data_IF_419036614623
#
_entry.id   IF_419036614623
#
_cell.length_a   1.000
_cell.length_b   1.000
_cell.length_c   1.000
_cell.angle_alpha   90.00
_cell.angle_beta   90.00
_cell.angle_gamma   90.00
#
_symmetry.space_group_name_H-M   'P 1'
#
loop_
_entity.id
_entity.type
_entity.pdbx_description
1 polymer ?
#
# COMPACT_ATOMS: atom_id res chain seq x y z
N UNK A 1 3.48 24.49 -3.38
CA UNK A 1 2.13 24.66 -2.94
C UNK A 1 1.12 24.07 -3.89
N UNK A 2 0.64 22.72 -4.91
CA UNK A 2 -0.88 22.79 -5.27
C UNK A 2 -1.46 23.10 -3.78
N UNK A 3 -2.52 23.56 -4.54
CA UNK A 3 -3.81 23.54 -3.65
C UNK A 3 -4.52 22.68 -4.08
N UNK A 4 -5.22 21.98 -2.90
CA UNK A 4 -5.97 20.59 -3.03
C UNK A 4 -7.06 20.57 -4.30
N UNK A 5 -7.28 20.05 -5.18
CA UNK A 5 -7.55 20.38 -6.30
C UNK A 5 -9.48 20.06 -5.40
N UNK A 6 -10.00 20.80 -5.17
CA UNK A 6 -11.06 20.99 -4.09
C UNK A 6 -12.44 19.40 -5.01
N UNK A 7 -11.93 18.56 -5.05
CA UNK A 7 -13.07 17.84 -6.07
C UNK A 7 -14.41 17.48 -5.25
N UNK A 8 -15.62 18.28 -5.72
CA UNK A 8 -16.97 18.55 -4.87
C UNK A 8 -17.01 16.59 -4.12
N UNK A 9 -17.19 16.41 -2.68
CA UNK A 9 -17.58 15.00 -2.34
C UNK A 9 -18.46 14.64 -3.39
N UNK A 10 -19.53 15.39 -4.39
CA UNK A 10 -20.81 15.06 -5.06
C UNK A 10 -20.45 14.48 -6.18
N UNK A 11 -18.92 15.29 -6.89
CA UNK A 11 -18.43 14.71 -8.23
C UNK A 11 -18.20 13.26 -8.15
N UNK A 12 -17.04 13.26 -6.98
CA UNK A 12 -17.03 12.04 -6.57
C UNK A 12 -17.69 10.86 -6.34
N UNK A 13 -18.94 10.98 -5.85
CA UNK A 13 -19.89 9.87 -5.74
C UNK A 13 -20.30 9.29 -6.75
N UNK A 14 -20.95 10.72 -7.46
CA UNK A 14 -21.43 10.36 -9.18
C UNK A 14 -20.42 9.99 -9.98
N UNK A 15 -19.03 10.35 -9.60
CA UNK A 15 -18.20 9.19 -10.64
C UNK A 15 -17.88 8.05 -10.23
N UNK A 16 -17.79 7.12 -8.78
CA UNK A 16 -17.88 5.94 -8.71
C UNK A 16 -19.12 5.49 -8.85
N UNK A 17 -20.01 5.67 -9.18
CA UNK A 17 -21.44 5.37 -9.42
C UNK A 17 -21.14 4.80 -10.30
N UNK A 18 -20.65 5.28 -11.03
CA UNK A 18 -20.72 5.02 -13.21
C UNK A 18 -19.61 3.13 -12.67
N UNK A 19 -18.86 3.17 -12.36
CA UNK A 19 -17.91 2.39 -11.76
C UNK A 19 -18.20 1.10 -10.42
N UNK A 20 -19.16 0.62 -10.92
CA UNK A 20 -19.79 -0.43 -9.55
C UNK A 20 -19.26 -2.06 -9.97
N UNK A 21 -19.22 -2.76 -9.25
CA UNK A 21 -18.82 -4.02 -9.57
C UNK A 21 -17.67 -4.45 -10.38
N UNK A 22 -17.72 -4.83 -11.33
CA UNK A 22 -16.67 -5.39 -11.87
C UNK A 22 -15.89 -4.14 -12.57
N UNK A 23 -16.65 -3.13 -12.93
CA UNK A 23 -15.56 -1.64 -13.45
C UNK A 23 -15.48 -1.08 -12.70
N UNK A 24 -15.41 -1.48 -11.64
CA UNK A 24 -14.36 -0.61 -10.27
C UNK A 24 -12.87 -0.38 -10.21
N UNK A 25 -12.22 -1.34 -10.76
CA UNK A 25 -10.81 -1.16 -11.59
C UNK A 25 -11.09 -0.31 -12.66
N UNK A 26 -11.51 -0.64 -13.43
CA UNK A 26 -12.11 0.39 -14.75
C UNK A 26 -11.97 2.25 -14.51
N UNK A 27 -12.70 2.48 -13.24
CA UNK A 27 -12.37 3.76 -12.75
C UNK A 27 -11.51 3.97 -12.11
N UNK A 28 -10.84 3.29 -11.89
CA UNK A 28 -9.26 3.57 -10.96
C UNK A 28 -8.36 4.08 -12.72
N UNK A 29 -8.33 2.75 -13.46
CA UNK A 29 -7.97 3.36 -14.57
C UNK A 29 -8.06 4.20 -15.40
N UNK A 30 -9.49 4.70 -15.51
CA UNK A 30 -9.29 5.93 -16.34
C UNK A 30 -9.17 7.34 -15.76
N UNK A 31 -8.82 7.56 -14.38
CA UNK A 31 -8.71 8.30 -13.88
C UNK A 31 -7.29 9.05 -14.12
N UNK A 32 -6.11 7.88 -14.75
CA UNK A 32 -5.03 7.99 -14.95
C UNK A 32 -5.40 8.99 -16.23
N UNK A 33 -6.10 9.00 -17.05
CA UNK A 33 -6.38 9.86 -18.03
C UNK A 33 -6.16 11.28 -18.02
N UNK A 34 -6.58 11.69 -16.49
CA UNK A 34 -6.88 13.63 -16.41
C UNK A 34 -5.62 14.09 -16.11
N UNK A 35 -5.70 14.80 -16.27
CA UNK A 35 -4.26 15.85 -16.06
C UNK A 35 -4.08 16.49 -14.45
N UNK A 36 -4.65 15.80 -13.84
CA UNK A 36 -4.80 16.44 -12.29
C UNK A 36 -4.94 14.57 -11.45
N UNK A 37 -3.86 14.58 -10.91
CA UNK A 37 -3.86 13.09 -9.40
C UNK A 37 -3.71 13.55 -8.45
N UNK A 38 -4.86 13.85 -7.70
CA UNK A 38 -4.70 14.49 -6.12
C UNK A 38 -3.89 13.36 -4.96
N UNK A 39 -4.12 12.31 -5.22
CA UNK A 39 -3.02 11.32 -4.41
C UNK A 39 -1.24 11.44 -4.92
N UNK A 40 -1.36 11.43 -6.50
CA UNK A 40 0.21 11.59 -6.62
C UNK A 40 0.98 12.80 -6.55
N UNK A 41 2.07 12.49 -5.09
CA UNK A 41 3.18 13.12 -4.80
C UNK A 41 4.09 13.39 -5.53
N UNK A 42 4.20 12.18 -6.39
CA UNK A 42 5.79 12.74 -7.58
C UNK A 42 7.20 11.77 -6.47
N UNK A 43 6.70 11.63 -5.21
CA UNK A 43 8.01 11.25 -4.90
C UNK A 43 7.76 10.25 -3.86
N UNK A 44 8.60 9.58 -3.18
CA UNK A 44 8.29 8.33 -2.31
C UNK A 44 7.82 9.39 -0.97
N UNK A 45 6.93 7.91 -0.18
CA UNK A 45 6.81 8.48 1.38
C UNK A 45 8.22 8.60 2.07
N UNK A 46 8.65 9.79 2.56
CA UNK A 46 9.72 9.33 3.59
C UNK A 46 9.93 8.79 4.82
N UNK A 47 8.56 8.30 5.14
CA UNK A 47 8.29 7.24 6.21
C UNK A 47 9.06 5.80 5.93
N UNK A 48 8.64 5.57 4.68
CA UNK A 48 9.30 4.14 3.55
C UNK A 48 10.52 4.07 3.71
N UNK A 49 10.97 5.27 3.26
CA UNK A 49 12.91 5.21 3.60
C UNK A 49 13.48 4.86 5.34
N UNK A 50 12.66 5.91 5.89
CA UNK A 50 13.10 5.87 7.00
C UNK A 50 12.74 4.54 7.90
N UNK A 51 11.58 3.71 7.50
CA UNK A 51 11.15 2.17 8.01
C UNK A 51 12.09 1.06 7.62
N UNK A 52 12.68 1.62 6.10
CA UNK A 52 13.53 0.39 5.84
C UNK A 52 15.19 0.77 6.12
N UNK A 53 15.69 1.88 6.69
CA UNK A 53 17.03 1.83 7.32
C UNK A 53 16.52 1.71 9.10
N UNK A 54 15.65 2.16 9.77
CA UNK A 54 15.66 1.76 10.94
C UNK A 54 14.71 0.83 11.70
N UNK A 55 13.97 0.18 10.68
CA UNK A 55 13.38 -0.89 11.13
C UNK A 55 14.34 -2.44 10.75
N UNK A 56 15.27 -2.10 10.03
CA UNK A 56 16.12 -3.23 9.32
C UNK A 56 16.11 -4.29 10.09
N UNK A 57 16.03 -4.28 11.47
CA UNK A 57 16.38 -5.56 12.35
C UNK A 57 14.83 -6.01 12.67
N UNK A 58 13.72 -5.61 12.49
CA UNK A 58 12.08 -6.43 11.80
C UNK A 58 12.03 -6.40 11.28
N UNK A 59 12.74 -5.86 9.50
CA UNK A 59 11.87 -6.18 8.61
C UNK A 59 12.72 -7.37 7.87
N UNK A 60 14.54 -7.09 8.22
CA UNK A 60 15.37 -7.49 7.32
C UNK A 60 15.74 -7.27 6.49
N UNK A 61 16.92 -7.34 5.94
CA UNK A 61 17.73 -6.59 4.87
C UNK A 61 16.90 -6.99 3.51
N UNK A 62 17.46 -6.62 2.58
CA UNK A 62 17.00 -6.93 0.91
C UNK A 62 17.46 -8.35 0.17
N UNK A 63 18.77 -8.65 1.14
CA UNK A 63 18.96 -10.25 1.00
C UNK A 63 18.55 -11.26 1.80
N UNK A 64 17.98 -12.35 1.79
CA UNK A 64 17.38 -13.60 2.42
C UNK A 64 18.78 -14.53 3.06
N UNK A 65 18.38 -15.24 3.96
CA UNK A 65 19.31 -16.10 4.57
C UNK A 65 20.40 -17.05 3.43
N UNK A 66 19.68 -17.27 2.40
CA UNK A 66 20.31 -18.40 1.17
C UNK A 66 20.80 -17.58 0.08
N UNK A 67 20.74 -16.62 0.29
CA UNK A 67 21.44 -15.50 -0.59
C UNK A 67 20.86 -14.97 -1.52
N UNK A 68 19.52 -15.33 -1.77
CA UNK A 68 18.52 -14.74 -3.24
C UNK A 68 17.89 -13.43 -2.02
N UNK A 69 17.99 -12.52 -3.93
CA UNK A 69 16.80 -11.12 -3.33
C UNK A 69 15.70 -11.29 -2.74
N UNK A 70 15.07 -10.90 -1.56
CA UNK A 70 14.20 -10.89 -1.16
C UNK A 70 13.14 -9.67 -1.93
N UNK A 71 11.96 -10.24 -2.12
CA UNK A 71 10.98 -9.57 -3.31
C UNK A 71 9.79 -8.69 -2.68
N UNK A 72 9.94 -7.43 -3.27
CA UNK A 72 8.83 -6.63 -2.61
C UNK A 72 7.50 -6.12 -3.68
N UNK A 73 6.79 -5.76 -3.12
CA UNK A 73 5.27 -5.64 -3.74
C UNK A 73 4.98 -4.20 -3.19
N UNK A 74 4.84 -3.19 -3.89
CA UNK A 74 3.49 -2.30 -4.02
C UNK A 74 2.47 -2.34 -4.89
N UNK A 75 1.05 -2.81 -4.26
CA UNK A 75 -0.10 -2.92 -4.75
C UNK A 75 -0.74 -1.31 -5.19
N UNK A 76 -1.03 -1.33 -5.92
CA UNK A 76 -2.11 0.22 -6.34
C UNK A 76 -0.55 0.97 -6.43
N UNK A 77 0.24 0.85 -7.21
CA UNK A 77 1.46 1.84 -7.28
C UNK A 77 1.58 2.59 -7.71
N UNK A 78 0.80 3.23 -8.73
CA UNK A 78 0.97 4.04 -9.11
C UNK A 78 1.90 4.69 -10.10
N UNK A 79 2.14 5.84 -9.94
CA UNK A 79 3.64 6.09 -10.53
C UNK A 79 4.60 5.46 -10.18
N UNK A 80 4.78 4.46 -9.18
CA UNK A 80 5.94 3.39 -9.11
C UNK A 80 7.01 3.82 -8.11
N UNK A 81 6.73 5.07 -7.92
CA UNK A 81 7.99 5.79 -6.87
C UNK A 81 8.45 5.11 -5.79
N UNK A 82 7.60 4.35 -5.39
CA UNK A 82 7.60 3.44 -3.71
C UNK A 82 8.15 2.20 -4.18
N UNK A 83 8.00 1.74 -4.99
CA UNK A 83 8.38 0.23 -6.27
C UNK A 83 10.31 0.96 -6.23
N UNK A 84 10.77 2.10 -6.88
CA UNK A 84 11.70 2.83 -7.33
C UNK A 84 13.03 2.36 -6.03
N UNK A 85 12.27 3.12 -4.89
CA UNK A 85 12.67 3.44 -3.20
C UNK A 85 12.99 2.16 -3.24
N UNK A 86 11.89 0.98 -2.99
CA UNK A 86 12.49 -0.20 -2.84
C UNK A 86 13.65 -0.97 -3.38
N UNK A 87 13.45 -1.10 -5.15
CA UNK A 87 14.99 -1.29 -5.82
C UNK A 87 16.03 -0.44 -5.69
N UNK A 88 15.63 0.76 -4.93
CA UNK A 88 17.70 1.22 -4.41
C UNK A 88 17.82 0.82 -3.41
N UNK A 89 16.60 -0.02 -2.49
CA UNK A 89 17.52 -0.58 -1.53
C UNK A 89 17.94 -2.15 -1.39
N UNK A 90 17.90 -2.67 -2.94
CA UNK A 90 18.50 -4.12 -3.09
C UNK A 90 17.59 -4.96 -3.40
N UNK A 91 16.04 -4.69 -2.82
CA UNK A 91 14.57 -5.33 -3.41
C UNK A 91 14.41 -5.78 -4.76
N UNK A 92 14.21 -6.88 -5.03
CA UNK A 92 13.21 -7.32 -6.54
C UNK A 92 11.99 -6.94 -6.13
N UNK A 93 11.65 -5.17 -6.84
CA UNK A 93 10.88 -5.03 -6.21
C UNK A 93 9.34 -4.70 -7.64
N UNK A 94 8.19 -5.08 -7.42
CA UNK A 94 7.00 -5.01 -7.85
C UNK A 94 5.94 -3.93 -7.58
N UNK A 95 5.95 -3.55 -8.63
CA UNK A 95 4.83 -2.28 -8.45
C UNK A 95 3.70 -3.05 -9.64
N UNK A 96 2.64 -3.34 -8.92
CA UNK A 96 1.11 -3.76 -9.75
C UNK A 96 -0.01 -2.61 -9.64
N UNK A 97 -0.36 -2.48 -10.95
CA UNK A 97 -1.15 -1.12 -11.36
C UNK A 97 -2.14 -1.74 -12.22
N UNK A 98 -3.12 -1.12 -12.20
CA UNK A 98 -4.56 -1.31 -12.67
C UNK A 98 -4.60 -0.64 -13.90
N UNK A 99 -4.27 0.76 -14.04
CA UNK A 99 -4.20 1.33 -15.70
C UNK A 99 -2.94 1.59 -15.89
N UNK A 100 -3.29 1.08 -17.56
CA UNK A 100 -1.90 1.52 -18.53
C UNK A 100 -1.01 2.16 -18.62
N UNK A 101 -1.70 3.87 -18.58
CA UNK A 101 -1.60 5.20 -18.53
C UNK A 101 -0.46 5.17 -17.40
N UNK A 102 -0.93 5.29 -16.53
CA UNK A 102 0.06 4.56 -14.90
C UNK A 102 1.25 3.34 -15.28
N UNK A 103 1.41 2.90 -15.45
CA UNK A 103 2.44 1.74 -15.78
C UNK A 103 3.46 2.12 -16.60
N UNK A 104 2.75 3.22 -17.81
CA UNK A 104 3.84 3.92 -19.08
C UNK A 104 4.23 4.94 -17.94
N UNK A 105 3.87 5.57 -16.94
CA UNK A 105 3.92 6.56 -15.68
C UNK A 105 5.24 6.18 -15.14
N UNK A 106 4.90 4.98 -14.53
CA UNK A 106 6.33 4.22 -13.75
C UNK A 106 7.27 3.98 -14.50
N UNK A 107 7.29 3.99 -16.14
CA UNK A 107 8.25 3.22 -16.78
C UNK A 107 9.11 4.85 -17.07
N UNK A 108 8.28 5.90 -17.04
CA UNK A 108 8.80 7.40 -17.47
C UNK A 108 9.32 7.66 -16.00
N UNK A 109 8.79 7.39 -15.01
CA UNK A 109 9.29 7.91 -13.53
C UNK A 109 10.67 7.59 -13.52
N UNK A 110 10.71 6.17 -13.84
CA UNK A 110 12.42 5.31 -13.63
C UNK A 110 13.30 6.03 -14.65
N UNK A 111 12.70 6.20 -15.83
CA UNK A 111 14.08 6.64 -16.72
C UNK A 111 13.99 8.17 -16.36
N UNK A 112 13.16 8.79 -16.17
CA UNK A 112 13.42 10.74 -15.41
C UNK A 112 13.97 11.00 -14.43
N UNK A 113 14.01 9.79 -13.60
CA UNK A 113 14.37 10.63 -12.02
C UNK A 113 15.41 9.07 -11.88
N UNK A 114 15.66 8.75 -12.52
CA UNK A 114 17.18 7.39 -11.91
C UNK A 114 18.01 7.84 -10.63
N UNK A 115 18.24 9.10 -11.19
CA UNK A 115 18.68 9.98 -10.05
C UNK A 115 18.45 9.85 -8.80
N UNK A 116 17.62 10.19 -8.58
CA UNK A 116 16.67 10.04 -7.23
C UNK A 116 16.75 8.74 -6.35
N UNK A 117 17.06 7.61 -7.22
CA UNK A 117 16.70 5.93 -6.40
C UNK A 117 18.46 5.80 -6.60
N UNK A 118 19.00 6.11 -6.09
CA UNK A 118 20.63 5.28 -5.94
C UNK A 118 20.55 4.59 -4.93
N UNK A 119 21.66 4.11 -5.50
CA UNK A 119 21.82 2.35 -4.60
C UNK A 119 22.52 2.93 -3.60
N UNK A 120 21.55 2.20 -2.32
CA UNK A 120 22.06 2.85 -0.76
C UNK A 120 23.06 1.86 -0.65
N UNK A 121 23.28 0.52 -1.00
CA UNK A 121 24.11 -0.27 -0.52
C UNK A 121 24.86 -0.77 -1.65
N UNK A 122 25.89 -0.49 -2.39
CA UNK A 122 26.80 -1.08 -3.12
C UNK A 122 27.46 -2.28 -3.50
N UNK A 123 26.86 -3.46 -1.99
CA UNK A 123 28.04 -4.38 -1.97
C UNK A 123 26.36 -5.23 -2.37
N UNK A 124 25.41 -4.69 -2.02
CA UNK A 124 24.25 -5.48 -2.29
C UNK A 124 23.61 -5.04 -4.23
N UNK A 125 24.25 -3.63 -4.70
CA UNK A 125 23.81 -3.11 -5.62
C UNK A 125 22.05 -2.88 -5.76
N UNK A 126 21.81 -2.20 -6.74
CA UNK A 126 20.02 -2.01 -7.39
C UNK A 126 19.81 -3.71 -7.34
N UNK A 127 18.37 -3.36 -6.74
CA UNK A 127 17.54 -4.52 -7.43
C UNK A 127 16.61 -4.57 -8.38
N UNK A 128 15.77 -5.36 -8.86
CA UNK A 128 15.39 -5.50 -10.23
C UNK A 128 14.00 -4.99 -10.02
N UNK A 129 13.46 -3.93 -10.90
CA UNK A 129 12.49 -3.18 -11.53
C UNK A 129 11.48 -3.85 -12.06
N UNK A 130 9.92 -4.16 -11.66
CA UNK A 130 9.21 -4.69 -12.14
C UNK A 130 7.69 -4.35 -12.81
N UNK A 131 7.08 -3.41 -13.62
CA UNK A 131 5.32 -2.71 -13.25
C UNK A 131 4.96 -4.04 -13.80
N UNK A 132 3.84 -3.89 -13.17
CA UNK A 132 2.93 -5.24 -13.74
C UNK A 132 0.86 -4.41 -13.94
N UNK A 133 0.95 -4.72 -15.08
CA UNK A 133 -0.52 -3.94 -15.15
C UNK A 133 -1.51 -5.37 -14.87
N UNK A 134 -2.27 -4.99 -14.03
CA UNK A 134 -3.21 -6.29 -13.52
C UNK A 134 -3.74 -5.40 -12.22
N UNK A 135 -5.40 -6.50 -11.68
CA UNK A 135 -5.82 -6.47 -10.78
C UNK A 135 -5.11 -7.00 -9.48
N UNK A 136 -5.60 -6.31 -8.46
CA UNK A 136 -4.86 -6.89 -7.51
C UNK A 136 -5.00 -8.08 -6.35
N UNK A 137 -7.14 -7.95 -7.00
CA UNK A 137 -7.72 -9.61 -6.71
C UNK A 137 -7.10 -10.51 -7.52
N UNK A 138 -7.09 -10.90 -8.50
CA UNK A 138 -7.07 -11.51 -9.43
C UNK A 138 -5.28 -12.19 -9.49
N UNK A 139 -5.18 -13.41 -10.87
CA UNK A 139 -3.59 -14.36 -9.77
C UNK A 139 -2.99 -14.11 -11.07
N UNK A 140 -3.67 -13.65 -12.29
CA UNK A 140 -2.78 -13.71 -13.88
C UNK A 140 -1.79 -13.14 -13.82
N UNK A 141 -1.48 -11.87 -13.29
CA UNK A 141 -0.62 -10.94 -12.51
C UNK A 141 0.94 -11.97 -12.35
N UNK A 142 0.66 -12.94 -11.09
CA UNK A 142 1.72 -13.65 -10.53
C UNK A 142 2.37 -14.74 -11.43
N UNK A 143 1.71 -14.85 -11.99
CA UNK A 143 1.96 -16.03 -13.42
C UNK A 143 2.60 -15.25 -14.60
N UNK A 144 2.57 -13.92 -15.17
CA UNK A 144 2.77 -13.28 -16.12
C UNK A 144 4.54 -12.81 -15.66
N UNK A 145 4.26 -12.62 -13.69
CA UNK A 145 5.52 -12.07 -13.13
C UNK A 145 6.73 -13.57 -12.63
N UNK A 146 5.59 -14.45 -12.67
CA UNK A 146 6.64 -15.94 -11.92
C UNK A 146 6.71 -15.85 -10.78
N UNK A 147 5.98 -15.05 -9.89
CA UNK A 147 5.64 -15.07 -8.37
C UNK A 147 5.11 -16.37 -7.99
N UNK A 148 5.27 -17.41 -7.18
CA UNK A 148 4.01 -17.64 -6.46
C UNK A 148 2.93 -17.02 -5.15
N UNK A 149 2.28 -17.45 -5.05
CA UNK A 149 1.43 -17.17 -3.76
C UNK A 149 2.13 -17.20 -2.25
N UNK A 150 2.37 -16.74 -1.30
CA UNK A 150 3.38 -16.30 -0.53
C UNK A 150 4.62 -16.11 -0.90
N UNK A 151 5.22 -15.11 -2.17
CA UNK A 151 6.39 -15.16 -2.50
C UNK A 151 6.94 -14.02 -2.43
N UNK A 152 6.09 -13.22 -1.48
CA UNK A 152 6.64 -11.67 -1.27
C UNK A 152 7.24 -11.74 -0.24
N UNK A 153 8.34 -11.19 0.10
CA UNK A 153 9.01 -10.87 1.56
C UNK A 153 8.56 -9.79 2.31
N UNK A 154 8.24 -8.82 1.53
CA UNK A 154 7.87 -7.46 1.71
C UNK A 154 6.60 -7.10 1.12
N UNK A 155 5.47 -6.64 1.39
CA UNK A 155 4.39 -5.90 0.69
C UNK A 155 4.57 -4.25 1.62
N UNK A 156 4.29 -2.92 0.79
CA UNK A 156 4.19 -2.01 1.17
C UNK A 156 3.01 -1.36 0.86
N UNK A 157 1.95 -1.25 1.60
CA UNK A 157 0.64 -0.39 1.50
C UNK A 157 0.76 0.57 1.64
N UNK A 158 0.65 1.97 1.16
CA UNK A 158 0.16 3.61 1.40
C UNK A 158 -0.59 3.72 0.21
N UNK A 159 -1.86 4.56 0.34
CA UNK A 159 -2.71 5.16 -0.14
C UNK A 159 -3.73 4.07 -1.20
N UNK A 160 -3.38 2.94 -0.61
CA UNK A 160 -3.94 1.43 -1.37
C UNK A 160 -5.23 1.01 -0.41
N UNK A 161 -4.90 0.88 0.84
CA UNK A 161 -6.02 0.57 1.56
C UNK A 161 -7.15 1.41 1.62
N UNK A 162 -7.10 2.55 1.93
CA UNK A 162 -8.42 3.95 1.59
C UNK A 162 -8.45 4.36 0.69
N UNK A 163 -8.30 3.63 -0.72
CA UNK A 163 -8.74 4.14 -1.83
C UNK A 163 -10.02 3.04 -2.10
N UNK A 164 -10.15 1.47 -1.42
CA UNK A 164 -10.20 0.62 -1.87
C UNK A 164 -12.26 1.00 -0.95
N UNK A 165 -13.09 0.82 -1.97
CA UNK A 165 -14.80 0.42 -0.86
C UNK A 165 -14.48 -0.43 -0.22
N UNK A 166 -15.04 0.51 1.45
CA UNK A 166 -15.04 -0.80 2.62
C UNK A 166 -15.24 -1.71 2.47
N UNK A 167 -16.02 -1.85 1.44
CA UNK A 167 -16.86 -3.45 1.17
C UNK A 167 -15.66 -5.28 1.07
N UNK A 168 -14.73 -4.11 0.32
CA UNK A 168 -13.67 -4.91 -0.58
C UNK A 168 -12.33 -4.80 0.52
N UNK A 169 -12.34 -4.32 1.78
CA UNK A 169 -11.30 -4.57 2.68
C UNK A 169 -10.77 -6.29 3.58
N UNK A 170 -12.27 -6.66 3.31
CA UNK A 170 -11.87 -8.20 3.69
C UNK A 170 -11.23 -9.21 3.06
N UNK A 171 -11.42 -8.84 1.50
CA UNK A 171 -10.47 -9.20 0.37
C UNK A 171 -8.97 -8.71 0.35
N UNK A 172 -9.15 -7.73 0.59
CA UNK A 172 -7.88 -7.27 0.42
C UNK A 172 -6.98 -7.39 1.81
N UNK A 173 -7.43 -7.74 2.98
CA UNK A 173 -6.36 -8.68 4.17
C UNK A 173 -6.20 -10.09 3.61
N UNK A 174 -7.16 -10.54 2.93
CA UNK A 174 -6.98 -11.94 2.48
C UNK A 174 -6.14 -11.97 1.79
N UNK A 175 -5.68 -10.85 0.75
CA UNK A 175 -4.99 -11.14 -0.46
C UNK A 175 -3.66 -11.02 0.12
N UNK A 176 -3.34 -9.78 0.85
CA UNK A 176 -2.12 -9.69 1.75
C UNK A 176 -1.55 -10.78 2.27
N UNK A 177 -2.51 -12.07 3.05
CA UNK A 177 -2.30 -13.38 3.79
C UNK A 177 -1.43 -14.09 2.76
N UNK A 178 -2.32 -14.00 1.39
CA UNK A 178 -1.95 -15.05 0.40
C UNK A 178 -0.53 -14.62 -0.54
N UNK A 179 -0.45 -13.26 -0.61
CA UNK A 179 0.92 -12.89 -1.33
C UNK A 179 2.04 -13.21 -0.44
N UNK A 180 1.61 -12.62 0.71
CA UNK A 180 2.83 -12.88 1.75
C UNK A 180 3.83 -14.02 1.87
N UNK A 181 5.25 -13.53 2.11
CA UNK A 181 5.53 -15.03 2.41
C UNK A 181 5.45 -15.37 3.86
N UNK A 182 6.04 -16.74 3.92
CA UNK A 182 5.23 -17.43 5.55
C UNK A 182 6.26 -16.65 6.63
N UNK A 183 5.70 -16.64 8.10
CA UNK A 183 6.57 -15.87 8.82
C UNK A 183 8.01 -16.85 9.31
N UNK A 184 8.97 -16.46 9.69
CA UNK A 184 9.18 -15.11 9.80
C UNK A 184 9.44 -14.15 8.74
N UNK A 185 9.15 -14.56 7.31
CA UNK A 185 9.84 -13.80 6.52
C UNK A 185 9.50 -12.55 5.86
N UNK A 186 8.23 -12.82 5.53
CA UNK A 186 6.93 -12.23 5.32
C UNK A 186 6.68 -10.97 6.29
N UNK A 187 6.69 -9.55 5.56
CA UNK A 187 6.75 -8.13 6.37
C UNK A 187 5.53 -7.81 5.48
N UNK A 188 3.85 -7.90 6.22
CA UNK A 188 3.23 -6.25 5.40
C UNK A 188 3.63 -5.12 6.28
N UNK A 189 3.98 -3.71 5.56
CA UNK A 189 4.28 -2.33 6.04
C UNK A 189 3.12 -1.65 5.91
N UNK A 190 2.35 -1.21 6.24
CA UNK A 190 0.91 -0.43 6.31
C UNK A 190 1.21 1.16 6.95
N UNK A 191 1.40 2.07 5.75
CA UNK A 191 1.29 3.72 6.20
C UNK A 191 -0.26 4.09 6.50
N UNK A 192 -0.47 4.07 7.27
CA UNK A 192 -1.67 3.93 7.59
C UNK A 192 -2.22 5.48 8.11
N UNK A 193 -3.32 5.61 6.58
CA UNK A 193 -3.47 7.37 6.33
C UNK A 193 -4.46 7.38 5.02
N UNK A 194 -6.02 7.34 5.38
CA UNK A 194 -5.91 9.16 6.65
C UNK A 194 -6.58 8.75 7.65
N UNK A 195 -6.06 8.89 8.93
CA UNK A 195 -6.44 8.40 10.23
C UNK A 195 -7.57 9.30 10.58
N UNK A 196 -7.61 10.61 10.47
CA UNK A 196 -8.79 11.54 10.93
C UNK A 196 -9.41 11.81 10.40
N UNK A 197 -9.93 11.17 9.00
CA UNK A 197 -10.82 11.85 7.83
C UNK A 197 -12.30 11.43 8.96
N UNK A 198 -13.11 12.32 8.52
CA UNK A 198 -14.44 11.74 9.03
C UNK A 198 -14.98 10.82 8.40
N UNK A 199 -15.46 9.59 9.50
CA UNK A 199 -15.40 8.13 8.81
C UNK A 199 -17.33 8.28 7.97
N UNK A 200 -17.41 9.37 8.33
CA UNK A 200 -19.07 9.56 7.07
C UNK A 200 -18.67 10.50 6.04
N UNK A 201 -17.51 11.06 5.74
CA UNK A 201 -17.16 11.54 4.57
C UNK A 201 -17.27 9.92 3.11
N UNK A 202 -17.27 10.85 2.34
CA UNK A 202 -16.98 10.12 1.21
C UNK A 202 -15.70 10.00 0.56
N UNK A 203 -15.31 8.67 0.25
CA UNK A 203 -14.08 8.47 -0.36
C UNK A 203 -13.90 8.24 -2.08
N UNK A 204 -13.17 7.72 -2.20
CA UNK A 204 -11.56 7.71 -2.10
C UNK A 204 -11.06 9.25 -1.26
N UNK A 205 -9.87 9.03 -0.74
CA UNK A 205 -9.70 7.93 0.15
C UNK A 205 -10.86 8.05 1.08
N UNK A 206 -11.61 6.99 1.58
CA UNK A 206 -12.10 6.32 2.89
C UNK A 206 -10.98 6.96 4.15
N UNK A 207 -11.80 6.73 5.19
CA UNK A 207 -11.21 6.97 6.54
C UNK A 207 -10.38 5.69 6.50
N UNK A 208 -9.37 5.70 7.15
CA UNK A 208 -8.43 4.52 7.66
C UNK A 208 -7.53 4.12 8.85
N UNK A 209 -8.38 4.64 9.81
CA UNK A 209 -8.37 4.63 11.48
C UNK A 209 -7.57 3.17 11.83
N UNK A 210 -6.31 3.08 12.77
CA UNK A 210 -5.47 2.14 13.24
C UNK A 210 -6.62 0.71 13.15
N UNK A 211 -7.96 1.17 13.77
CA UNK A 211 -8.86 -0.17 14.68
C UNK A 211 -8.94 -0.82 13.49
N UNK A 212 -9.51 -0.19 12.01
CA UNK A 212 -9.77 -0.77 10.84
C UNK A 212 -8.69 -1.72 10.08
N UNK A 213 -7.34 -1.35 10.12
CA UNK A 213 -6.13 -1.86 9.80
C UNK A 213 -5.96 -3.33 10.82
N UNK A 214 -6.13 -3.38 12.27
CA UNK A 214 -6.62 -4.25 13.32
C UNK A 214 -7.46 -5.10 13.00
N UNK A 215 -9.04 -4.84 12.53
CA UNK A 215 -9.92 -6.10 12.53
C UNK A 215 -9.90 -6.74 10.75
N UNK A 216 -9.36 -6.14 10.04
CA UNK A 216 -8.71 -6.27 8.72
C UNK A 216 -7.75 -7.56 8.80
N UNK A 217 -6.55 -6.94 9.40
CA UNK A 217 -6.07 -7.71 9.30
C UNK A 217 -5.23 -8.85 9.98
N UNK A 218 -6.27 -8.86 10.80
CA UNK A 218 -6.38 -10.18 12.26
C UNK A 218 -7.44 -10.94 11.60
N UNK A 219 -8.33 -10.80 11.01
CA UNK A 219 -8.98 -11.45 10.15
C UNK A 219 -9.43 -11.47 8.71
N UNK A 220 -8.59 -11.88 7.95
CA UNK A 220 -8.27 -11.60 6.37
C UNK A 220 -9.69 -12.50 5.92
N UNK A 221 -10.16 -12.05 5.37
CA UNK A 221 -11.17 -12.41 4.53
C UNK A 221 -12.82 -12.40 4.97
N UNK A 222 -12.95 -12.40 6.22
CA UNK A 222 -13.43 -12.17 6.92
C UNK A 222 -14.85 -10.72 7.58
N UNK A 223 -16.07 -10.94 7.36
CA UNK A 223 -17.03 -10.06 7.18
C UNK A 223 -17.08 -8.71 8.78
N UNK A 224 -16.28 -8.02 8.66
CA UNK A 224 -16.17 -6.77 10.03
C UNK A 224 -17.20 -5.19 9.66
N UNK A 225 -17.86 -5.40 10.60
CA UNK A 225 -18.67 -4.70 11.06
C UNK A 225 -18.20 -3.26 11.17
N UNK A 226 -19.47 -2.31 10.77
CA UNK A 226 -19.46 -0.66 11.47
C UNK A 226 -20.70 -0.19 11.67
N UNK A 227 -20.18 0.51 12.75
CA UNK A 227 -21.36 1.16 13.41
C UNK A 227 -22.19 2.79 12.49
N UNK A 228 -23.18 2.87 12.98
CA UNK A 228 -23.49 3.89 12.33
C UNK A 228 -22.63 5.35 11.81
N UNK A 229 -22.10 5.43 13.06
CA UNK A 229 -21.04 6.42 12.32
C UNK A 229 -19.67 6.42 12.04
N UNK A 230 -19.59 4.86 11.10
CA UNK A 230 -18.93 4.50 10.03
C UNK A 230 -17.36 3.96 10.72
N UNK A 231 -17.31 3.40 12.10
CA UNK A 231 -16.01 3.29 12.60
C UNK A 231 -16.37 1.51 12.98
N UNK A 232 -15.13 0.98 12.88
CA UNK A 232 -15.36 -0.79 12.76
C UNK A 232 -15.70 -0.78 14.21
N UNK A 233 -16.66 -2.15 14.44
CA UNK A 233 -16.67 -2.31 15.72
C UNK A 233 -15.82 -3.27 16.29
N UNK A 234 -14.55 -2.74 16.73
CA UNK A 234 -13.89 -3.52 17.12
C UNK A 234 -13.73 -4.27 18.46
N UNK A 235 -13.47 -5.54 18.48
CA UNK A 235 -13.65 -6.49 19.16
C UNK A 235 -12.66 -6.56 19.94
N UNK A 236 -11.27 -6.18 21.06
CA UNK A 236 -10.44 -6.64 21.40
C UNK A 236 -9.70 -7.75 22.12
N UNK A 237 -10.82 -8.27 22.58
CA UNK A 237 -11.03 -9.70 23.19
C UNK A 237 -11.06 -10.92 22.29
N UNK A 238 -11.51 -10.31 20.91
CA UNK A 238 -11.91 -11.35 19.78
C UNK A 238 -10.04 -11.52 19.22
N UNK A 239 -10.08 -13.25 19.29
CA UNK A 239 -8.65 -14.18 18.91
C UNK A 239 -8.31 -14.17 17.42
N UNK A 240 -7.01 -13.80 16.80
CA UNK A 240 -7.16 -13.44 15.36
C UNK A 240 -7.62 -14.49 15.09
N UNK A 241 -7.75 -14.59 13.52
CA UNK A 241 -7.99 -15.74 13.08
C UNK A 241 -6.60 -16.78 12.59
N UNK A 242 -6.91 -17.92 12.26
CA UNK A 242 -5.59 -18.66 11.75
C UNK A 242 -4.89 -18.33 11.03
N UNK A 243 -5.32 -17.87 9.53
CA UNK A 243 -4.75 -16.68 8.69
C UNK A 243 -4.51 -15.33 8.96
N UNK A 244 -5.00 -15.02 10.01
CA UNK A 244 -4.91 -13.71 10.81
C UNK A 244 -3.24 -13.04 10.35
N UNK A 245 -2.83 -11.75 10.40
CA UNK A 245 -1.48 -11.47 10.46
C UNK A 245 -1.66 -10.51 11.88
N UNK A 246 -0.47 -10.71 12.57
CA UNK A 246 0.25 -9.83 13.26
C UNK A 246 0.76 -8.76 13.44
N UNK A 247 0.42 -7.17 14.10
CA UNK A 247 1.28 -6.66 14.06
C UNK A 247 2.27 -6.74 15.10
N UNK A 248 3.45 -6.47 14.47
CA UNK A 248 4.84 -6.87 15.13
C UNK A 248 5.72 -5.36 15.64
N UNK A 249 5.18 -4.33 15.04
CA UNK A 249 5.45 -2.89 15.54
C UNK A 249 4.50 -1.60 14.92
N UNK A 250 4.56 -0.51 15.42
CA UNK A 250 3.44 0.32 15.18
C UNK A 250 4.06 1.77 15.89
N UNK A 251 4.06 2.42 15.23
CA UNK A 251 4.67 4.24 15.28
C UNK A 251 4.13 5.19 14.87
N UNK A 252 4.76 6.51 14.98
CA UNK A 252 4.43 7.51 14.12
C UNK A 252 5.63 8.06 13.24
N UNK A 253 5.58 7.82 12.24
CA UNK A 253 6.93 8.34 11.79
C UNK A 253 7.80 9.51 12.07
N UNK A 254 8.66 9.92 11.63
CA UNK A 254 9.43 11.40 12.09
C UNK A 254 8.95 12.35 10.37
N UNK A 255 8.79 11.72 9.59
CA UNK A 255 8.70 12.28 8.68
C UNK A 255 7.59 11.40 7.27
N UNK A 256 6.71 12.45 7.07
CA UNK A 256 5.73 12.01 6.00
C UNK A 256 5.18 13.05 4.99
N UNK A 257 4.39 13.18 3.92
CA UNK A 257 4.31 13.66 2.96
C UNK A 257 3.14 14.95 3.72
N UNK A 258 3.36 15.96 3.40
CA UNK A 258 2.23 17.14 3.91
C UNK A 258 1.30 16.65 4.66
N UNK A 259 0.48 15.75 3.44
CA UNK A 259 -1.18 15.62 3.65
C UNK A 259 -1.23 14.65 4.93
N UNK A 260 -0.14 14.28 5.54
CA UNK A 260 -0.24 13.60 6.33
C UNK A 260 0.08 14.08 7.83
N UNK A 261 0.33 15.25 7.60
CA UNK A 261 0.45 16.46 8.64
C UNK A 261 -1.07 16.89 8.84
N UNK A 262 -0.91 18.08 9.67
CA UNK A 262 -2.12 18.82 10.13
C UNK A 262 -1.50 20.28 9.66
N UNK A 263 -2.22 21.73 9.98
CA UNK A 263 -1.78 22.85 10.00
C UNK A 263 -0.39 23.34 10.72
N UNK A 264 -0.34 22.45 11.83
CA UNK A 264 0.64 22.72 13.11
C UNK A 264 1.81 21.75 12.58
N UNK A 265 2.00 21.38 11.79
CA UNK A 265 2.79 20.06 11.07
C UNK A 265 2.54 18.71 12.26
N UNK A 266 1.80 18.65 13.10
CA UNK A 266 1.57 17.56 13.80
C UNK A 266 1.44 16.32 12.65
N UNK A 267 1.75 15.04 12.81
CA UNK A 267 2.10 13.76 11.93
C UNK A 267 0.91 12.96 12.86
N UNK A 268 0.03 12.83 11.70
CA UNK A 268 -1.31 11.87 12.19
C UNK A 268 -0.61 10.38 11.40
N UNK A 269 -0.03 10.40 10.07
CA UNK A 269 -0.38 8.90 9.94
C UNK A 269 0.88 8.12 10.89
N UNK A 270 0.38 6.57 10.84
CA UNK A 270 1.53 5.82 11.81
C UNK A 270 1.72 4.67 10.52
N UNK A 271 2.69 3.86 10.91
CA UNK A 271 3.86 2.98 10.10
C UNK A 271 3.25 1.67 11.27
N UNK A 272 2.96 0.39 10.49
CA UNK A 272 2.58 -0.60 11.19
C UNK A 272 3.45 -1.77 10.29
N UNK A 273 3.72 -2.23 10.84
CA UNK A 273 4.09 -3.81 10.37
C UNK A 273 3.33 -5.13 10.68
N UNK A 274 2.99 -6.05 9.85
CA UNK A 274 2.72 -6.95 10.04
C UNK A 274 3.19 -8.61 9.58
N UNK A 275 2.90 -9.65 10.28
CA UNK A 275 3.60 -10.95 10.01
C UNK A 275 2.38 -11.89 9.91
N UNK A 276 2.56 -12.67 9.49
CA UNK A 276 1.45 -13.79 9.32
C UNK A 276 1.68 -14.94 10.57
N UNK A 277 0.72 -15.32 10.98
CA UNK A 277 0.90 -16.11 12.29
C UNK A 277 1.61 -17.69 11.88
N UNK A 278 1.18 -18.03 10.87
CA UNK A 278 1.67 -19.55 10.47
C UNK A 278 3.22 -19.57 9.74
#
# INVERSE_FOLDING_TARGET
MTTPTNIDPKDLQAYWAKYQDDKYVEGWASLWDNDTLPWDRGFPNPALEDTLVQRAGTIGGPIAQDGQRRKALVPGCGRGVDVLLLASFGYDAYGLECSATAVDACKKEEKENHSRYRVRDEKVGKGKVTFVLGDFFDDTWLKDIRVPRNGFDVIYDYTFFCALNPELRPKWALRHTELLSPSPAGNLICLESPRHKNPLAPGPPFASPSEAYMEHLSHPGEKISYNDKGLVNADPLREPSETGLERVAHWQPERTHAVGQDENGVIHDRVSIWRRRD
#
